data_IF_253661751051
#
_entry.id   IF_253661751051
#
_cell.length_a   1.000
_cell.length_b   1.000
_cell.length_c   1.000
_cell.angle_alpha   90.00
_cell.angle_beta   90.00
_cell.angle_gamma   90.00
#
_symmetry.space_group_name_H-M   'P 1'
#
loop_
_entity.id
_entity.type
_entity.pdbx_description
1 polymer ?
#
# COMPACT_ATOMS: atom_id res chain seq x y z
N UNK A 1 8.25 4.33 -2.72
CA UNK A 1 7.96 4.33 -4.32
C UNK A 1 6.50 4.41 -4.51
N UNK A 2 6.24 4.88 -5.97
CA UNK A 2 4.82 4.87 -6.46
C UNK A 2 4.69 4.17 -7.56
N UNK A 3 3.45 4.34 -7.97
CA UNK A 3 3.18 3.84 -9.35
C UNK A 3 2.33 5.12 -10.14
N UNK A 4 3.02 5.81 -10.52
CA UNK A 4 2.60 7.16 -11.51
C UNK A 4 1.91 6.76 -12.47
N UNK A 5 0.34 7.05 -12.38
CA UNK A 5 -0.65 7.32 -13.37
C UNK A 5 -0.76 8.12 -13.88
N UNK A 6 -2.48 8.42 -14.62
CA UNK A 6 -2.18 9.90 -15.35
C UNK A 6 -3.06 10.57 -14.15
N UNK A 7 -3.21 10.48 -13.01
CA UNK A 7 -3.52 11.47 -11.77
C UNK A 7 -2.03 12.11 -11.54
N UNK A 8 -1.10 11.54 -11.43
CA UNK A 8 -0.30 11.80 -11.39
C UNK A 8 1.01 12.69 -12.57
N UNK A 9 0.35 12.81 -13.45
CA UNK A 9 1.27 13.30 -15.15
C UNK A 9 1.81 14.38 -14.39
N UNK A 10 0.98 15.64 -13.87
CA UNK A 10 1.52 16.89 -13.01
C UNK A 10 2.68 16.80 -12.17
N UNK A 11 2.92 16.03 -11.66
CA UNK A 11 3.49 15.78 -10.43
C UNK A 11 5.19 16.34 -10.75
N UNK A 12 5.66 16.83 -9.92
CA UNK A 12 7.12 16.93 -9.82
C UNK A 12 8.12 16.05 -9.28
N UNK A 13 8.99 15.59 -10.14
CA UNK A 13 10.34 14.62 -9.68
C UNK A 13 11.53 15.52 -8.98
N UNK A 14 11.67 15.35 -8.16
CA UNK A 14 12.66 16.40 -7.35
C UNK A 14 14.18 15.34 -7.35
N UNK A 15 15.03 16.06 -6.85
CA UNK A 15 16.73 15.91 -7.12
C UNK A 15 16.83 14.33 -6.36
N UNK A 16 16.16 14.12 -5.71
CA UNK A 16 15.81 12.79 -4.57
C UNK A 16 15.05 11.44 -5.11
N UNK A 17 14.24 11.67 -6.05
CA UNK A 17 13.72 10.67 -7.21
C UNK A 17 14.08 10.13 -7.92
N UNK A 18 14.06 8.61 -8.87
CA UNK A 18 14.11 8.45 -9.48
C UNK A 18 13.21 8.20 -10.39
N UNK A 19 12.44 8.54 -11.70
CA UNK A 19 11.49 8.45 -12.61
C UNK A 19 11.71 6.76 -13.34
N UNK A 20 11.32 5.49 -12.99
CA UNK A 20 11.52 4.12 -13.65
C UNK A 20 10.37 3.87 -14.29
N UNK A 21 10.58 3.10 -15.69
CA UNK A 21 9.92 3.11 -17.17
C UNK A 21 10.23 1.86 -17.51
N UNK A 22 9.90 0.48 -17.39
CA UNK A 22 9.87 0.01 -18.31
C UNK A 22 10.11 0.38 -20.20
N UNK A 23 11.22 0.02 -20.59
CA UNK A 23 11.32 0.09 -22.24
C UNK A 23 11.00 -1.14 -23.07
N UNK A 24 10.66 -2.10 -22.41
CA UNK A 24 10.10 -3.20 -23.22
C UNK A 24 8.58 -3.52 -23.25
N UNK A 25 7.84 -3.73 -24.19
CA UNK A 25 6.33 -4.04 -23.88
C UNK A 25 5.56 -4.86 -22.70
N UNK A 26 6.77 -6.05 -23.18
CA UNK A 26 6.67 -7.31 -22.20
C UNK A 26 6.85 -6.94 -20.38
N UNK A 27 7.50 -5.92 -20.63
CA UNK A 27 7.42 -5.88 -18.59
C UNK A 27 6.38 -4.60 -18.41
N UNK A 28 5.44 -5.21 -16.87
CA UNK A 28 4.69 -4.23 -16.81
C UNK A 28 5.06 -3.37 -15.78
N UNK A 29 4.67 -2.05 -16.14
CA UNK A 29 4.78 -1.26 -14.71
C UNK A 29 4.77 -1.29 -13.27
N UNK A 30 3.29 -1.82 -13.42
CA UNK A 30 2.57 -2.58 -12.13
C UNK A 30 3.55 -3.59 -11.48
N UNK A 31 4.18 -4.63 -12.27
CA UNK A 31 5.21 -5.69 -11.34
C UNK A 31 6.20 -5.15 -11.06
N UNK A 32 7.09 -3.98 -12.00
CA UNK A 32 7.87 -3.57 -11.46
C UNK A 32 8.11 -2.69 -10.23
N UNK A 33 6.83 -1.91 -9.79
CA UNK A 33 6.64 -1.15 -8.69
C UNK A 33 6.44 -2.69 -7.22
N UNK A 34 6.23 -3.65 -7.67
CA UNK A 34 5.88 -4.25 -6.72
C UNK A 34 7.41 -5.16 -6.77
N UNK A 35 8.10 -5.23 -7.73
CA UNK A 35 9.75 -6.37 -7.35
C UNK A 35 10.64 -4.87 -7.44
N UNK A 36 10.33 -3.60 -6.97
CA UNK A 36 10.94 -2.38 -6.61
C UNK A 36 10.63 -2.44 -4.78
N UNK A 37 9.54 -3.42 -4.52
CA UNK A 37 9.24 -3.19 -2.98
C UNK A 37 9.97 -4.32 -2.39
N UNK A 38 10.59 -5.45 -3.06
CA UNK A 38 11.07 -6.58 -2.37
C UNK A 38 12.57 -6.16 -1.69
N UNK A 39 12.36 -7.34 -0.32
CA UNK A 39 13.95 -7.00 0.59
C UNK A 39 14.73 -7.39 -0.69
N UNK A 40 15.32 -8.10 -1.47
CA UNK A 40 15.95 -8.45 -2.47
C UNK A 40 17.03 -7.26 -3.29
N UNK A 41 15.76 -6.52 -3.41
CA UNK A 41 16.13 -5.11 -4.34
C UNK A 41 16.38 -4.03 -3.87
N UNK A 42 15.76 -4.41 -2.85
CA UNK A 42 16.09 -3.06 -1.74
C UNK A 42 17.41 -3.22 -0.95
N UNK A 43 17.96 -3.92 -0.63
CA UNK A 43 19.63 -4.57 -0.24
C UNK A 43 20.25 -4.44 -1.28
N UNK A 44 19.72 -4.82 -2.37
CA UNK A 44 21.35 -4.34 -3.96
C UNK A 44 21.59 -3.15 -3.73
N UNK A 45 19.66 -2.64 -3.47
CA UNK A 45 19.70 -0.81 -3.68
C UNK A 45 21.16 -0.30 -2.99
N UNK A 46 20.65 -0.37 -1.39
CA UNK A 46 21.90 -0.03 -0.53
C UNK A 46 23.35 -0.61 -0.49
N UNK A 47 23.21 -1.40 -0.74
CA UNK A 47 24.59 -2.05 -1.32
C UNK A 47 25.21 -1.97 -2.32
N UNK A 48 24.78 -0.96 -3.30
CA UNK A 48 25.42 -0.34 -4.26
C UNK A 48 25.10 1.17 -4.37
N UNK A 49 24.42 1.65 -3.71
CA UNK A 49 24.95 2.97 -2.63
C UNK A 49 25.82 3.54 -2.34
N UNK A 50 25.95 4.63 -3.06
CA UNK A 50 27.98 5.74 -2.83
C UNK A 50 27.76 6.05 -2.03
N UNK A 51 28.54 6.67 -0.82
CA UNK A 51 28.78 8.00 0.43
C UNK A 51 28.53 6.65 1.47
N UNK A 52 29.27 6.73 2.77
CA UNK A 52 29.50 6.13 3.64
C UNK A 52 28.81 6.68 4.63
N UNK A 53 28.23 7.90 4.51
CA UNK A 53 27.37 8.76 5.76
C UNK A 53 26.15 9.47 5.23
N UNK A 54 25.60 9.62 3.78
CA UNK A 54 24.69 9.89 2.78
C UNK A 54 24.34 8.98 1.97
N UNK A 55 24.02 7.94 1.92
CA UNK A 55 23.68 6.64 0.56
C UNK A 55 23.02 7.21 -0.50
N UNK A 56 23.74 7.47 -1.83
CA UNK A 56 22.91 7.85 -3.05
C UNK A 56 22.91 7.54 -3.88
N UNK A 57 21.78 6.92 -4.09
CA UNK A 57 22.07 6.22 -5.56
C UNK A 57 22.49 7.46 -6.96
N UNK A 58 23.11 6.72 -8.21
CA UNK A 58 23.20 7.11 -9.18
C UNK A 58 22.88 6.45 -10.24
N UNK A 59 22.91 7.66 -11.42
CA UNK A 59 22.07 6.70 -12.49
C UNK A 59 23.00 5.66 -13.10
N UNK A 60 24.08 5.17 -12.79
CA UNK A 60 25.07 4.32 -13.22
C UNK A 60 24.47 3.50 -12.44
N UNK A 61 23.91 3.17 -11.49
CA UNK A 61 23.89 2.29 -10.94
C UNK A 61 22.14 1.83 -10.76
N UNK A 62 21.65 2.23 -11.17
CA UNK A 62 20.37 2.24 -11.47
C UNK A 62 19.99 1.01 -12.92
N UNK A 63 21.21 2.19 -13.89
CA UNK A 63 21.14 0.95 -15.08
C UNK A 63 21.72 -0.27 -15.13
N UNK A 64 22.60 -0.99 -14.20
CA UNK A 64 23.26 -1.65 -14.07
C UNK A 64 22.20 -2.82 -12.89
N UNK A 65 20.88 -2.47 -12.41
CA UNK A 65 19.93 -3.18 -11.92
C UNK A 65 19.69 -4.27 -12.13
N UNK A 66 19.96 -5.24 -11.66
CA UNK A 66 19.08 -6.60 -12.11
C UNK A 66 17.63 -6.92 -12.03
N UNK A 67 17.38 -6.85 -13.49
CA UNK A 67 15.82 -6.74 -13.33
C UNK A 67 14.99 -7.95 -13.89
N UNK A 68 14.79 -9.07 -12.92
CA UNK A 68 14.39 -10.54 -12.93
C UNK A 68 12.86 -10.54 -13.16
N UNK A 69 12.17 -10.79 -14.55
CA UNK A 69 10.79 -10.92 -14.82
C UNK A 69 10.62 -11.78 -15.16
N UNK A 70 8.93 -12.21 -14.63
CA UNK A 70 8.27 -13.64 -15.18
C UNK A 70 7.89 -13.32 -16.95
N UNK A 71 7.25 -14.56 -17.56
CA UNK A 71 6.54 -14.26 -18.50
C UNK A 71 5.01 -12.97 -18.33
N UNK A 72 5.02 -12.73 -18.50
CA UNK A 72 3.58 -11.67 -18.82
C UNK A 72 2.47 -12.16 -18.52
N UNK A 73 2.17 -13.50 -18.67
CA UNK A 73 1.11 -14.08 -17.94
C UNK A 73 0.98 -14.32 -16.43
N UNK A 74 2.41 -14.53 -15.84
CA UNK A 74 2.24 -14.60 -14.51
C UNK A 74 2.55 -13.26 -13.78
N UNK A 75 3.05 -11.92 -14.59
CA UNK A 75 3.48 -10.93 -14.41
C UNK A 75 1.82 -10.28 -13.96
N UNK A 76 0.72 -10.87 -14.99
CA UNK A 76 -0.13 -10.16 -14.19
C UNK A 76 -1.21 -11.20 -13.38
N UNK A 77 -0.95 -12.07 -13.24
CA UNK A 77 -1.75 -13.24 -11.86
C UNK A 77 -0.87 -12.46 -10.74
N UNK A 78 0.27 -12.55 -10.51
CA UNK A 78 0.86 -11.68 -9.29
C UNK A 78 0.34 -10.32 -9.04
N UNK A 79 0.51 -9.31 -10.43
CA UNK A 79 -0.73 -8.30 -10.16
C UNK A 79 -1.87 -8.07 -9.62
N UNK A 80 -2.51 -8.82 -9.99
CA UNK A 80 -3.76 -9.25 -9.31
C UNK A 80 -4.07 -9.67 -7.72
N UNK A 81 -3.28 -10.83 -7.27
CA UNK A 81 -3.09 -10.91 -6.38
C UNK A 81 -2.84 -9.97 -5.22
N UNK A 82 -1.83 -8.97 -5.84
CA UNK A 82 -1.56 -8.29 -4.70
C UNK A 82 -2.66 -7.07 -4.94
N UNK A 83 -3.23 -6.67 -5.57
CA UNK A 83 -4.55 -5.96 -6.27
C UNK A 83 -5.39 -6.39 -4.86
N UNK A 84 -5.65 -7.57 -5.11
CA UNK A 84 -6.83 -8.10 -4.29
C UNK A 84 -6.43 -8.29 -2.77
N UNK A 85 -5.48 -7.88 -2.56
CA UNK A 85 -4.96 -8.11 -0.79
C UNK A 85 -5.07 -6.46 -0.31
N UNK A 86 -4.93 -5.79 -1.23
CA UNK A 86 -5.01 -3.80 -1.39
C UNK A 86 -6.05 -3.87 -0.94
N UNK A 87 -7.29 -4.35 -1.99
CA UNK A 87 -8.60 -3.86 -1.53
C UNK A 87 -8.67 -4.47 -0.10
N UNK A 88 -8.55 -5.57 0.05
CA UNK A 88 -9.00 -5.80 1.90
C UNK A 88 -8.80 -5.29 2.37
N UNK A 89 -7.30 -4.76 2.42
CA UNK A 89 -6.24 -3.94 3.39
C UNK A 89 -7.39 -2.65 3.51
N UNK A 90 -7.48 -1.96 2.05
CA UNK A 90 -8.27 -0.60 1.99
C UNK A 90 -9.56 -0.94 2.66
N UNK A 91 -10.37 -1.62 2.73
CA UNK A 91 -11.74 -1.96 3.15
C UNK A 91 -11.58 -2.29 4.77
N UNK A 92 -10.90 -3.10 5.14
CA UNK A 92 -10.63 -2.89 6.86
C UNK A 92 -10.33 -1.95 7.62
N UNK A 93 -8.90 -0.78 6.63
CA UNK A 93 -8.85 0.28 7.21
C UNK A 93 -10.35 1.22 7.32
N UNK A 94 -10.99 1.35 6.26
CA UNK A 94 -12.04 2.37 5.83
C UNK A 94 -13.16 1.81 7.36
N UNK A 95 -13.34 0.17 7.24
CA UNK A 95 -14.59 0.05 8.61
C UNK A 95 -13.90 -0.07 9.86
N UNK A 96 -12.40 0.38 10.18
CA UNK A 96 -11.85 0.32 11.07
C UNK A 96 -12.10 2.65 11.51
N UNK A 97 -11.86 2.75 10.51
CA UNK A 97 -12.00 4.50 10.73
C UNK A 97 -13.11 4.47 11.00
N UNK A 98 -14.79 4.10 10.40
CA UNK A 98 -15.81 4.09 10.33
C UNK A 98 -16.43 3.87 11.76
N UNK A 99 -15.72 2.96 12.27
CA UNK A 99 -16.46 2.14 13.91
C UNK A 99 -15.42 3.33 14.91
N UNK A 100 -14.22 3.44 14.51
CA UNK A 100 -13.95 4.71 15.59
C UNK A 100 -14.61 5.80 15.45
N UNK A 101 -14.98 6.52 14.42
CA UNK A 101 -15.77 7.73 14.36
C UNK A 101 -17.30 7.62 14.73
N UNK A 102 -18.15 6.44 14.88
CA UNK A 102 -18.90 5.99 15.57
C UNK A 102 -18.60 5.69 16.83
N UNK A 103 -17.82 5.32 17.52
CA UNK A 103 -17.45 5.01 18.45
C UNK A 103 -17.53 6.39 19.26
N UNK A 104 -16.67 7.41 18.73
CA UNK A 104 -16.72 8.60 19.50
C UNK A 104 -17.96 9.77 19.21
N UNK A 105 -18.22 9.51 18.09
CA UNK A 105 -19.35 10.14 18.18
C UNK A 105 -20.70 9.83 19.21
N UNK A 106 -20.79 8.30 19.29
CA UNK A 106 -21.74 7.56 20.86
C UNK A 106 -21.43 8.40 21.94
N UNK A 107 -20.10 8.45 22.22
CA UNK A 107 -19.39 8.69 23.15
C UNK A 107 -19.42 9.81 23.79
N UNK A 108 -19.41 10.85 22.53
CA UNK A 108 -19.50 12.29 23.15
C UNK A 108 -21.18 12.35 23.29
N UNK A 109 -22.15 11.95 22.56
CA UNK A 109 -23.64 12.00 22.90
C UNK A 109 -24.04 11.17 24.49
N UNK A 110 -23.26 10.14 24.75
CA UNK A 110 -23.45 9.63 25.91
C UNK A 110 -22.65 10.63 26.79
N UNK A 111 -21.41 11.81 27.08
CA UNK A 111 -20.99 12.38 27.85
C UNK A 111 -21.87 13.08 27.86
N UNK A 112 -22.53 13.79 26.45
CA UNK A 112 -23.01 15.37 26.81
C UNK A 112 -24.59 14.80 27.19
N UNK A 113 -24.86 13.70 27.65
CA UNK A 113 -26.63 13.32 28.01
C UNK A 113 -27.42 13.35 27.26
N UNK A 114 -27.16 13.78 25.92
CA UNK A 114 -28.32 13.56 24.75
C UNK A 114 -28.65 12.45 24.37
N UNK A 115 -27.92 10.82 24.83
CA UNK A 115 -28.23 9.93 24.60
C UNK A 115 -28.29 8.95 26.37
N UNK A 116 -29.48 8.60 26.79
CA UNK A 116 -29.40 8.47 28.32
C UNK A 116 -29.28 6.65 28.08
N UNK A 117 -28.58 6.12 29.29
CA UNK A 117 -28.07 4.84 29.06
C UNK A 117 -29.12 4.04 29.55
N UNK A 118 -30.13 4.28 30.42
CA UNK A 118 -31.08 3.22 30.51
C UNK A 118 -32.26 3.48 29.91
N UNK A 119 -32.04 3.90 28.72
CA UNK A 119 -33.22 3.75 27.76
C UNK A 119 -33.02 2.45 26.64
N UNK A 120 -31.35 2.39 26.26
CA UNK A 120 -30.65 1.73 26.01
C UNK A 120 -30.82 0.32 26.27
N UNK A 121 -32.12 -0.59 25.25
CA UNK A 121 -32.41 -1.90 25.16
C UNK A 121 -31.34 -2.56 24.77
N UNK A 122 -30.22 -2.90 25.24
CA UNK A 122 -29.04 -4.13 24.55
C UNK A 122 -29.53 -5.53 24.01
N UNK A 123 -30.23 -5.69 23.21
CA UNK A 123 -30.64 -7.24 22.62
C UNK A 123 -29.33 -8.07 22.52
N UNK A 124 -29.35 -8.76 23.67
CA UNK A 124 -28.19 -9.96 23.56
C UNK A 124 -28.26 -10.56 23.04
N UNK A 125 -27.97 -10.69 21.56
CA UNK A 125 -27.80 -11.45 20.58
C UNK A 125 -27.05 -12.76 21.30
N UNK A 126 -27.67 -13.78 21.54
CA UNK A 126 -27.45 -15.17 22.17
C UNK A 126 -26.48 -15.85 21.07
N UNK A 127 -25.11 -15.89 21.64
CA UNK A 127 -24.42 -16.81 20.36
C UNK A 127 -25.09 -18.41 20.27
N UNK A 128 -25.77 -18.24 19.45
CA UNK A 128 -26.10 -20.24 19.23
C UNK A 128 -24.70 -20.65 18.06
N UNK A 129 -24.25 -21.02 18.72
CA UNK A 129 -23.07 -22.11 18.50
C UNK A 129 -23.81 -23.07 17.70
N UNK A 130 -23.91 -23.63 16.43
CA UNK A 130 -24.08 -24.88 16.01
C UNK A 130 -23.50 -25.41 14.99
N UNK A 131 -23.05 -26.73 15.68
CA UNK A 131 -23.07 -27.84 14.88
C UNK A 131 -22.19 -27.39 13.12
#
# INVERSE_FOLDING_TARGET
QGLVSEAEETWLCGTGCFLVRACKPFIDNRFLALYFATDRLVKWLYSHAAGAIMPNLNNSVMQRLPVFYPDQETQVMIIEAFATIDEKLSAAVQKQSALQDLFRTLLHELMTAKTRVHTLEFSTSTTAANR
#
